data_IF_427848273014
#
_entry.id   IF_427848273014
#
_cell.length_a   1.000
_cell.length_b   1.000
_cell.length_c   1.000
_cell.angle_alpha   90.00
_cell.angle_beta   90.00
_cell.angle_gamma   90.00
#
_symmetry.space_group_name_H-M   'P 1'
#
loop_
_entity.id
_entity.type
_entity.pdbx_description
1 polymer ?
#
# COMPACT_ATOMS: atom_id res chain seq x y z
N UNK A 1 48.78 -35.19 -27.63
CA UNK A 1 47.74 -33.84 -28.14
C UNK A 1 47.38 -33.72 -27.06
N UNK A 2 47.27 -32.24 -25.60
CA UNK A 2 46.55 -32.40 -24.45
C UNK A 2 45.62 -31.67 -25.38
N UNK A 3 44.01 -32.19 -25.47
CA UNK A 3 43.64 -31.64 -25.10
C UNK A 3 42.62 -30.28 -23.95
N UNK A 4 43.15 -29.56 -24.05
CA UNK A 4 42.62 -28.47 -22.63
C UNK A 4 41.53 -27.93 -23.00
N UNK A 5 40.12 -28.90 -22.41
CA UNK A 5 38.99 -28.50 -22.03
C UNK A 5 39.01 -27.08 -21.31
N UNK A 6 38.42 -25.95 -21.97
CA UNK A 6 37.95 -24.22 -21.15
C UNK A 6 36.71 -24.60 -20.68
N UNK A 7 37.00 -24.67 -19.51
CA UNK A 7 35.83 -23.99 -18.20
C UNK A 7 35.24 -22.76 -18.05
N UNK A 8 33.95 -22.75 -18.92
CA UNK A 8 33.68 -21.11 -18.93
C UNK A 8 33.09 -21.36 -17.49
N UNK A 9 33.46 -21.03 -16.20
CA UNK A 9 32.67 -20.26 -15.61
C UNK A 9 31.81 -19.26 -15.85
N UNK A 10 30.54 -19.51 -15.74
CA UNK A 10 29.35 -19.18 -16.11
C UNK A 10 29.20 -18.41 -14.53
N UNK A 11 29.77 -17.14 -13.66
CA UNK A 11 29.27 -16.75 -12.45
C UNK A 11 28.09 -15.87 -12.31
N UNK A 12 26.72 -16.50 -12.26
CA UNK A 12 25.69 -16.15 -12.11
C UNK A 12 25.75 -15.23 -10.90
N UNK A 13 25.93 -13.65 -10.81
CA UNK A 13 25.65 -13.00 -10.00
C UNK A 13 23.98 -12.87 -9.76
N UNK A 14 23.73 -13.24 -8.00
CA UNK A 14 22.36 -13.26 -8.49
C UNK A 14 22.16 -11.31 -8.23
N UNK A 15 21.32 -11.24 -8.90
CA UNK A 15 20.76 -10.13 -9.44
C UNK A 15 19.68 -9.76 -8.67
N UNK A 16 19.97 -9.47 -7.24
CA UNK A 16 18.63 -9.36 -6.17
C UNK A 16 17.53 -8.43 -6.77
N UNK A 17 16.52 -8.81 -7.51
CA UNK A 17 14.89 -8.43 -7.80
C UNK A 17 14.57 -7.53 -6.10
N UNK A 18 14.39 -6.11 -6.02
CA UNK A 18 13.88 -5.90 -5.02
C UNK A 18 12.80 -5.99 -5.10
N UNK A 19 11.90 -6.70 -4.28
CA UNK A 19 10.72 -7.07 -3.91
C UNK A 19 10.05 -5.87 -3.60
N UNK A 20 8.72 -5.11 -3.69
CA UNK A 20 8.36 -4.00 -3.36
C UNK A 20 7.68 -4.61 -1.66
N UNK A 21 8.05 -4.16 -0.84
CA UNK A 21 7.41 -4.67 0.88
C UNK A 21 6.44 -3.20 1.30
N UNK A 22 6.35 -2.82 0.94
CA UNK A 22 5.28 -1.33 1.47
C UNK A 22 4.84 -0.52 0.62
N UNK A 23 3.35 0.11 0.81
CA UNK A 23 2.64 0.81 0.35
C UNK A 23 2.72 2.55 1.06
N UNK A 24 3.08 3.14 0.33
CA UNK A 24 2.75 5.11 1.03
C UNK A 24 2.32 4.98 0.35
N UNK A 25 0.96 5.69 0.81
CA UNK A 25 -0.47 6.79 0.78
C UNK A 25 0.05 8.11 0.98
N UNK A 26 -0.52 9.17 0.24
CA UNK A 26 -0.45 10.24 0.93
C UNK A 26 -1.25 10.88 0.20
N UNK A 27 -1.90 11.94 1.50
CA UNK A 27 -3.25 12.76 0.71
C UNK A 27 -2.87 14.16 1.42
N UNK A 28 -3.84 15.06 1.24
CA UNK A 28 -3.77 16.16 1.72
C UNK A 28 -5.04 16.12 2.31
N UNK A 29 -4.56 16.88 3.59
CA UNK A 29 -5.59 16.80 5.11
C UNK A 29 -6.55 18.24 4.24
N UNK A 30 -7.90 18.20 4.41
CA UNK A 30 -8.56 19.33 4.10
C UNK A 30 -8.52 20.12 5.24
N UNK A 31 -8.34 20.14 6.69
CA UNK A 31 -7.60 20.37 7.90
C UNK A 31 -8.90 21.86 8.41
N UNK A 32 -9.82 20.64 9.10
CA UNK A 32 -10.48 20.81 9.95
C UNK A 32 -10.28 19.89 11.56
N UNK A 33 -9.02 20.01 11.93
CA UNK A 33 -8.75 18.99 13.29
C UNK A 33 -10.08 19.81 14.51
N UNK A 34 -10.38 18.67 14.90
CA UNK A 34 -11.01 18.89 15.82
C UNK A 34 -10.24 19.48 17.20
N UNK A 35 -10.69 21.25 17.12
CA UNK A 35 -9.93 21.99 18.25
C UNK A 35 -11.12 22.38 19.37
N UNK A 36 -11.09 22.35 21.01
CA UNK A 36 -11.71 22.85 21.71
C UNK A 36 -13.09 23.42 21.57
N UNK A 37 -12.86 24.44 20.89
CA UNK A 37 -13.45 25.76 20.69
C UNK A 37 -14.45 25.54 19.13
N UNK A 38 -14.27 24.31 18.49
CA UNK A 38 -14.93 24.64 17.11
C UNK A 38 -16.78 24.22 17.26
N UNK A 39 -17.75 24.89 16.92
CA UNK A 39 -19.12 24.67 16.91
C UNK A 39 -19.46 23.97 15.71
N UNK A 40 -18.62 23.49 14.69
CA UNK A 40 -18.84 22.86 13.72
C UNK A 40 -18.09 20.95 12.88
N UNK A 41 -18.87 20.71 12.32
CA UNK A 41 -17.99 19.50 11.53
C UNK A 41 -16.37 19.50 11.70
N UNK A 42 -16.19 18.49 12.08
CA UNK A 42 -14.51 18.50 12.22
C UNK A 42 -14.16 16.51 12.00
N UNK A 43 -12.92 16.63 11.29
CA UNK A 43 -11.96 15.53 11.39
C UNK A 43 -11.19 14.90 12.35
N UNK A 44 -11.64 13.56 12.79
CA UNK A 44 -11.15 12.59 13.89
C UNK A 44 -10.17 11.85 13.54
N UNK A 45 -10.61 11.63 12.54
CA UNK A 45 -9.22 9.97 12.12
C UNK A 45 -9.56 9.84 10.32
N UNK A 46 -9.11 9.41 9.59
CA UNK A 46 -9.15 8.14 8.80
C UNK A 46 -9.16 6.84 9.12
N UNK A 47 -10.01 6.24 8.21
CA UNK A 47 -9.90 4.60 8.12
C UNK A 47 -9.06 4.29 6.67
N UNK A 48 -8.50 3.70 6.61
CA UNK A 48 -7.61 2.86 5.16
C UNK A 48 -8.24 1.34 5.10
N UNK A 49 -8.54 0.90 4.13
CA UNK A 49 -9.60 -0.29 3.86
C UNK A 49 -9.17 -0.77 2.30
N UNK A 50 -8.36 -2.04 2.30
CA UNK A 50 -8.46 -2.85 1.29
C UNK A 50 -9.54 -3.05 0.53
N UNK A 51 -10.03 -2.99 -0.25
CA UNK A 51 -11.48 -2.75 -0.59
C UNK A 51 -11.12 -4.44 -1.68
N UNK A 52 -10.30 -4.67 -1.83
CA UNK A 52 -9.79 -6.25 -2.95
C UNK A 52 -9.87 -7.32 -2.12
N UNK A 53 -9.38 -6.99 -0.96
CA UNK A 53 -9.65 -8.00 0.47
C UNK A 53 -10.45 -8.19 0.91
N UNK A 54 -11.40 -6.68 1.34
CA UNK A 54 -12.58 -6.64 2.15
C UNK A 54 -11.53 -6.04 3.67
N UNK A 55 -10.31 -5.80 3.58
CA UNK A 55 -9.99 -6.08 5.15
C UNK A 55 -9.38 -4.53 5.80
N UNK A 56 -10.03 -4.22 6.75
CA UNK A 56 -9.37 -2.92 6.69
C UNK A 56 -7.90 -2.84 7.93
N UNK A 57 -7.29 -1.78 6.94
CA UNK A 57 -5.81 -1.64 7.10
C UNK A 57 -6.00 -1.20 8.35
N UNK A 58 -6.43 0.26 8.22
CA UNK A 58 -6.25 1.03 9.57
C UNK A 58 -7.20 2.10 10.06
N UNK A 59 -7.70 1.95 11.14
CA UNK A 59 -9.07 2.72 11.40
C UNK A 59 -9.03 4.07 12.09
N UNK A 60 -7.82 4.12 13.04
CA UNK A 60 -7.19 5.15 13.68
C UNK A 60 -6.40 6.20 13.23
N UNK A 61 -5.88 6.33 12.02
CA UNK A 61 -4.86 7.01 11.17
C UNK A 61 -5.87 8.76 11.64
N UNK A 62 -4.74 8.92 12.49
CA UNK A 62 -4.96 10.53 13.16
C UNK A 62 -5.54 11.58 11.90
N UNK A 63 -6.26 12.01 12.38
CA UNK A 63 -6.49 13.49 11.29
C UNK A 63 -5.44 14.40 10.75
N UNK A 64 -4.74 14.71 11.08
CA UNK A 64 -3.60 15.47 11.23
C UNK A 64 -2.33 14.48 10.08
N UNK A 65 -2.76 13.51 9.92
CA UNK A 65 -1.76 12.56 9.06
C UNK A 65 -2.22 12.78 7.53
N UNK A 66 -0.96 13.19 6.60
CA UNK A 66 -1.04 13.59 5.46
C UNK A 66 -0.52 11.93 4.96
N UNK A 67 0.19 11.08 5.21
CA UNK A 67 1.16 10.24 4.81
C UNK A 67 0.91 8.69 5.69
N UNK A 68 0.83 7.66 4.87
CA UNK A 68 0.70 6.45 5.82
C UNK A 68 1.39 5.30 5.22
N UNK A 69 2.23 4.33 6.03
CA UNK A 69 3.10 3.66 5.20
C UNK A 69 2.40 2.05 5.55
N UNK A 70 1.97 1.18 4.61
CA UNK A 70 1.35 -0.11 5.24
C UNK A 70 2.50 -1.45 4.18
N UNK A 71 2.71 -2.16 5.47
CA UNK A 71 3.54 -3.34 4.88
C UNK A 71 2.43 -4.34 4.87
N UNK A 72 2.13 -4.93 3.47
CA UNK A 72 1.12 -6.11 3.49
C UNK A 72 1.17 -7.32 3.98
N UNK A 73 0.90 -7.94 4.65
CA UNK A 73 1.05 -9.32 4.83
C UNK A 73 1.19 -10.35 3.83
N UNK A 74 2.53 -11.06 3.88
CA UNK A 74 3.33 -11.71 2.50
C UNK A 74 3.99 -10.33 1.61
N UNK A 75 3.85 -9.47 1.39
CA UNK A 75 4.51 -8.92 0.59
C UNK A 75 3.79 -7.96 -0.46
N UNK A 76 4.54 -7.33 -1.37
CA UNK A 76 3.96 -7.03 -2.89
C UNK A 76 4.21 -8.02 -4.08
N UNK A 77 4.15 -8.89 -4.52
CA UNK A 77 4.46 -10.09 -5.56
C UNK A 77 4.08 -9.34 -6.40
N UNK A 78 4.84 -9.97 -7.58
CA UNK A 78 4.69 -9.42 -8.94
C UNK A 78 3.04 -9.95 -9.33
N UNK A 79 2.30 -8.63 -10.01
CA UNK A 79 1.40 -8.61 -10.86
C UNK A 79 0.25 -8.20 -9.67
N UNK A 80 0.67 -8.45 -8.12
CA UNK A 80 -0.40 -7.70 -7.03
C UNK A 80 -1.45 -6.34 -7.23
N UNK A 81 -2.40 -6.25 -7.34
CA UNK A 81 -3.62 -5.55 -7.70
C UNK A 81 -4.59 -5.22 -6.63
N UNK A 82 -4.11 -3.91 -6.13
CA UNK A 82 -4.91 -4.11 -4.68
C UNK A 82 -5.70 -2.79 -4.99
N UNK A 83 -7.17 -2.26 -4.69
CA UNK A 83 -7.67 -0.95 -4.40
C UNK A 83 -7.88 -0.97 -3.11
N UNK A 84 -7.84 0.53 -2.51
CA UNK A 84 -7.80 0.98 -1.49
C UNK A 84 -8.92 2.41 -1.46
N UNK A 85 -9.41 2.41 -0.08
CA UNK A 85 -10.86 3.05 -0.03
C UNK A 85 -9.79 3.86 1.64
N UNK A 86 -10.02 5.36 1.31
CA UNK A 86 -9.80 6.01 2.71
C UNK A 86 -10.52 6.59 2.68
N UNK A 87 -11.58 6.83 4.04
CA UNK A 87 -12.54 7.43 4.48
C UNK A 87 -12.19 8.54 5.59
N UNK A 88 -12.52 9.60 5.30
CA UNK A 88 -12.63 10.47 6.73
C UNK A 88 -13.95 10.51 7.45
N UNK A 89 -13.37 9.98 9.09
CA UNK A 89 -14.71 10.02 10.26
C UNK A 89 -14.10 11.55 10.94
N UNK A 90 -15.77 11.77 11.32
CA UNK A 90 -15.58 13.04 12.08
C UNK A 90 -16.55 12.61 12.59
N UNK A 91 -17.06 14.18 13.13
CA UNK A 91 -18.23 14.81 14.24
C UNK A 91 -18.95 15.59 13.44
N UNK A 92 -20.32 15.90 13.25
CA UNK A 92 -21.00 17.15 12.99
C UNK A 92 -21.27 17.95 14.42
N UNK A 93 -21.56 19.15 14.12
CA UNK A 93 -21.86 20.44 15.34
C UNK A 93 -22.64 20.11 16.33
N UNK A 94 -23.62 18.64 16.47
CA UNK A 94 -24.58 18.05 17.37
C UNK A 94 -23.50 16.86 18.09
N UNK A 95 -22.36 16.88 17.24
CA UNK A 95 -22.02 15.38 18.12
C UNK A 95 -21.85 14.14 17.39
N UNK A 96 -22.92 14.13 16.15
CA UNK A 96 -23.13 13.00 15.44
C UNK A 96 -21.86 12.47 14.71
N UNK A 97 -21.94 11.13 14.98
CA UNK A 97 -20.58 10.76 13.84
C UNK A 97 -21.02 10.81 12.15
N UNK A 98 -20.19 11.24 11.51
CA UNK A 98 -20.35 11.53 10.44
C UNK A 98 -18.97 11.06 9.46
N UNK A 99 -18.99 10.79 8.17
CA UNK A 99 -17.97 9.92 7.19
C UNK A 99 -18.09 10.87 5.95
N UNK A 100 -16.86 10.67 5.60
CA UNK A 100 -16.76 11.43 4.11
C UNK A 100 -16.92 10.44 2.98
N UNK A 101 -17.34 10.62 1.62
CA UNK A 101 -17.43 9.49 0.96
C UNK A 101 -15.71 8.62 0.27
N UNK A 102 -15.79 7.48 0.16
CA UNK A 102 -14.65 6.96 0.06
C UNK A 102 -13.68 7.33 -1.30
N UNK A 103 -12.78 8.06 -0.51
CA UNK A 103 -11.93 8.47 -1.86
C UNK A 103 -10.93 7.07 -2.43
N UNK A 104 -11.02 6.38 -3.58
CA UNK A 104 -10.57 5.23 -3.76
C UNK A 104 -8.84 5.28 -4.60
N UNK A 105 -8.36 4.07 -4.93
CA UNK A 105 -6.86 4.39 -5.17
C UNK A 105 -6.85 3.02 -5.40
N UNK A 106 -5.99 2.48 -6.67
CA UNK A 106 -5.78 1.28 -7.04
C UNK A 106 -4.16 1.09 -7.21
N UNK A 107 -3.35 0.53 -6.27
CA UNK A 107 -1.76 0.00 -6.15
C UNK A 107 -1.85 -1.12 -7.36
N UNK A 108 -0.96 -1.45 -8.45
CA UNK A 108 -0.43 -2.28 -8.88
C UNK A 108 1.10 -1.95 -9.24
N UNK A 109 1.56 -3.69 -8.42
CA UNK A 109 3.33 -3.87 -8.94
C UNK A 109 3.55 -4.70 -10.00
N UNK A 110 3.54 -4.01 -11.18
CA UNK A 110 4.22 -4.48 -12.74
C UNK A 110 5.48 -4.31 -12.87
N UNK A 111 6.25 -3.70 -11.89
CA UNK A 111 7.77 -3.64 -12.21
C UNK A 111 8.12 -4.64 -11.95
N UNK A 112 7.93 -5.71 -11.22
CA UNK A 112 9.24 -6.84 -10.93
C UNK A 112 8.89 -8.12 -12.17
N UNK A 113 10.12 -8.18 -12.97
CA UNK A 113 10.03 -9.56 -13.24
C UNK A 113 10.37 -10.68 -12.51
N UNK A 114 9.64 -11.76 -12.74
CA UNK A 114 9.54 -12.78 -11.51
C UNK A 114 10.84 -13.33 -11.43
N UNK A 115 11.72 -13.49 -10.67
CA UNK A 115 13.19 -14.08 -10.44
C UNK A 115 13.20 -14.81 -11.61
N UNK A 116 14.75 -14.54 -11.92
CA UNK A 116 15.10 -15.37 -13.34
C UNK A 116 15.11 -16.73 -13.13
N UNK A 117 14.25 -17.29 -14.00
CA UNK A 117 14.27 -18.91 -13.46
C UNK A 117 12.54 -19.58 -12.98
N UNK A 118 11.18 -18.96 -12.77
CA UNK A 118 10.40 -19.32 -12.70
C UNK A 118 9.57 -19.52 -14.18
N UNK A 119 9.76 -20.89 -14.27
CA UNK A 119 8.63 -20.48 -15.33
C UNK A 119 7.26 -21.63 -15.05
N UNK A 120 6.29 -20.86 -15.08
CA UNK A 120 5.11 -21.78 -14.90
C UNK A 120 4.64 -22.76 -16.41
N UNK A 121 4.56 -24.02 -16.05
CA UNK A 121 4.28 -24.99 -16.89
C UNK A 121 2.37 -24.79 -17.26
N UNK A 122 1.79 -24.73 -17.62
CA UNK A 122 0.37 -25.15 -17.54
C UNK A 122 0.94 -26.71 -17.69
N UNK A 123 -0.09 -27.30 -17.23
CA UNK A 123 0.01 -29.31 -17.54
C UNK A 123 -1.70 -28.67 -17.93
#
# INVERSE_FOLDING_TARGET
MKKLALFVIFLVLPLSAYAATEVTFTWINPNTVCTATVTKSCVNSATLTDTTLNTVVSSTIPASTTTFTYTPTGGIPFGWSHSYSLVLNGVDANGNAVTSDPATVTVTNSTLSPPTGFTATLQ
#
